data_IF_178160989806
#
_entry.id   IF_178160989806
#
_cell.length_a   1.000
_cell.length_b   1.000
_cell.length_c   1.000
_cell.angle_alpha   90.00
_cell.angle_beta   90.00
_cell.angle_gamma   90.00
#
_symmetry.space_group_name_H-M   'P 1'
#
loop_
_entity.id
_entity.type
_entity.pdbx_description
1 polymer ?
#
# COMPACT_ATOMS: atom_id res chain seq x y z
N UNK A 1 15.41 7.14 -22.11
CA UNK A 1 14.88 8.35 -23.12
C UNK A 1 14.16 8.54 -22.43
N UNK A 2 14.12 9.49 -21.53
CA UNK A 2 13.01 10.38 -20.37
C UNK A 2 12.11 10.46 -21.54
N UNK A 3 11.06 10.92 -22.04
CA UNK A 3 9.95 11.19 -23.16
C UNK A 3 9.60 12.49 -22.49
N UNK A 4 9.54 13.70 -22.81
CA UNK A 4 8.69 15.05 -22.44
C UNK A 4 8.31 15.65 -23.06
N UNK A 5 7.25 16.48 -22.44
CA UNK A 5 6.30 17.34 -22.88
C UNK A 5 6.51 18.89 -22.41
N UNK A 6 6.09 19.96 -23.21
CA UNK A 6 6.26 21.80 -22.90
C UNK A 6 4.66 21.98 -22.38
N UNK A 7 4.65 22.06 -21.27
CA UNK A 7 2.89 22.97 -21.10
C UNK A 7 3.19 23.70 -20.75
N UNK A 8 1.93 24.97 -21.59
CA UNK A 8 2.11 26.35 -21.03
C UNK A 8 0.84 26.60 -19.96
N UNK A 9 1.58 27.59 -18.93
CA UNK A 9 0.78 27.66 -17.79
C UNK A 9 -0.35 29.15 -18.57
N UNK A 10 -1.28 28.64 -18.45
CA UNK A 10 -2.51 29.89 -19.10
C UNK A 10 -2.68 31.28 -18.61
N UNK A 11 -1.97 31.27 -17.15
CA UNK A 11 -2.51 32.63 -16.48
C UNK A 11 -0.89 33.58 -16.41
N UNK A 12 0.03 32.54 -16.21
CA UNK A 12 1.39 32.81 -16.26
C UNK A 12 2.21 33.18 -17.69
N UNK A 13 2.17 32.45 -18.45
CA UNK A 13 2.55 32.30 -20.32
C UNK A 13 3.60 31.75 -19.71
N UNK A 14 3.92 31.24 -18.31
CA UNK A 14 5.64 30.23 -19.01
C UNK A 14 5.00 29.34 -18.98
N UNK A 15 6.73 28.77 -19.87
CA UNK A 15 6.32 26.99 -20.67
C UNK A 15 7.54 26.50 -19.68
N UNK A 16 6.95 25.40 -19.09
CA UNK A 16 7.58 24.35 -18.18
C UNK A 16 7.54 23.24 -19.29
N UNK A 17 9.14 22.26 -18.87
CA UNK A 17 9.84 21.26 -19.45
C UNK A 17 8.77 19.87 -18.72
N UNK A 18 7.81 19.49 -18.92
CA UNK A 18 7.48 18.23 -17.75
C UNK A 18 7.62 17.06 -18.45
N UNK A 19 7.92 15.95 -17.46
CA UNK A 19 8.42 14.60 -18.15
C UNK A 19 6.58 13.99 -18.70
N UNK A 20 6.58 13.40 -19.46
CA UNK A 20 5.36 12.43 -20.01
C UNK A 20 4.94 11.56 -19.10
N UNK A 21 5.52 11.20 -17.92
CA UNK A 21 5.26 10.13 -16.78
C UNK A 21 4.57 10.86 -15.89
N UNK A 22 4.73 12.09 -15.48
CA UNK A 22 4.09 13.40 -14.88
C UNK A 22 2.94 13.79 -15.02
N UNK A 23 2.77 13.83 -16.64
CA UNK A 23 1.50 14.12 -17.22
C UNK A 23 0.23 12.92 -17.46
N UNK A 24 0.93 11.56 -17.64
CA UNK A 24 -0.02 10.29 -18.09
C UNK A 24 -0.41 9.71 -16.95
N UNK A 25 -0.46 9.95 -15.62
CA UNK A 25 -0.85 9.08 -14.49
C UNK A 25 0.39 8.71 -13.99
N UNK A 26 0.85 9.34 -12.88
CA UNK A 26 2.02 8.37 -12.27
C UNK A 26 1.34 6.84 -11.98
N UNK A 27 2.67 6.23 -12.21
CA UNK A 27 2.95 5.02 -12.52
C UNK A 27 3.59 4.23 -10.66
N UNK A 28 2.65 4.12 -9.92
CA UNK A 28 2.71 4.12 -8.69
C UNK A 28 3.01 2.58 -8.57
N UNK A 29 3.95 2.47 -8.07
CA UNK A 29 4.31 0.46 -7.86
C UNK A 29 4.30 0.06 -6.82
N UNK A 30 3.18 -1.37 -7.00
CA UNK A 30 3.23 -1.63 -5.26
C UNK A 30 4.69 -1.86 -4.77
N UNK A 31 4.37 -1.19 -3.47
CA UNK A 31 5.71 -1.42 -2.75
C UNK A 31 5.33 -1.91 -0.97
N UNK A 32 5.84 -3.14 -1.07
CA UNK A 32 5.73 -3.88 0.52
C UNK A 32 5.72 -3.37 1.91
N UNK A 33 6.80 -2.01 1.43
CA UNK A 33 6.87 -1.29 3.26
C UNK A 33 5.71 -0.44 3.26
N UNK A 34 5.39 0.26 2.03
CA UNK A 34 4.08 0.76 2.03
C UNK A 34 2.87 -0.02 2.37
N UNK A 35 2.36 -1.14 2.25
CA UNK A 35 1.52 -1.92 2.49
C UNK A 35 1.71 -1.99 3.81
N UNK A 36 2.79 -2.32 4.00
CA UNK A 36 2.97 -2.43 5.83
C UNK A 36 2.41 -1.30 6.63
N UNK A 37 3.00 -0.34 6.22
CA UNK A 37 2.70 1.13 6.93
C UNK A 37 1.46 1.35 7.00
N UNK A 38 0.68 1.36 5.62
CA UNK A 38 -0.96 1.27 5.10
C UNK A 38 -2.09 0.04 6.34
N UNK A 39 -1.14 -0.68 6.23
CA UNK A 39 -2.49 -1.94 7.51
C UNK A 39 -1.86 -1.82 8.72
N UNK A 40 -0.58 -1.16 9.08
CA UNK A 40 -0.46 -1.00 10.46
C UNK A 40 -1.20 0.51 11.23
N UNK A 41 -1.25 1.31 9.78
CA UNK A 41 -1.89 2.70 10.24
C UNK A 41 -3.72 2.22 10.28
N UNK A 42 -4.11 1.82 9.75
CA UNK A 42 -5.09 0.88 10.08
C UNK A 42 -5.92 -0.12 11.28
N UNK A 43 -4.68 -0.73 11.31
CA UNK A 43 -4.86 -2.02 12.71
C UNK A 43 -4.72 -0.57 13.59
N UNK A 44 -4.17 0.75 13.78
CA UNK A 44 -3.84 1.15 15.15
C UNK A 44 -5.59 2.52 15.22
N UNK A 45 -5.78 2.06 14.93
CA UNK A 45 -7.38 2.81 14.61
C UNK A 45 -8.04 2.37 16.02
N UNK A 46 -8.67 3.51 16.62
CA UNK A 46 -9.40 3.63 18.25
C UNK A 46 -10.81 3.26 17.91
N UNK A 47 -11.65 2.90 16.90
CA UNK A 47 -12.98 3.42 16.56
C UNK A 47 -13.17 3.06 14.88
N UNK A 48 -13.79 2.31 14.56
CA UNK A 48 -14.77 2.11 13.72
C UNK A 48 -15.28 3.18 12.55
N UNK A 49 -14.84 4.64 12.61
CA UNK A 49 -15.28 5.24 11.90
C UNK A 49 -14.68 5.37 10.53
N UNK A 50 -15.29 5.25 9.27
CA UNK A 50 -14.36 5.19 7.93
C UNK A 50 -14.54 6.63 7.76
N UNK A 51 -12.67 6.76 7.66
CA UNK A 51 -12.08 8.04 7.30
C UNK A 51 -10.57 7.48 5.92
N UNK A 52 -10.31 8.18 5.56
CA UNK A 52 -9.04 8.62 4.46
C UNK A 52 -8.00 8.49 5.42
N UNK A 53 -7.20 7.39 5.26
CA UNK A 53 -5.76 7.43 5.58
C UNK A 53 -5.08 7.87 5.48
N UNK A 54 -4.20 8.73 6.13
CA UNK A 54 -3.22 9.62 5.85
C UNK A 54 -1.82 9.15 6.44
N UNK A 55 -0.65 8.96 5.99
CA UNK A 55 0.57 8.22 6.70
C UNK A 55 1.09 9.92 6.68
N UNK A 56 2.30 10.29 7.82
CA UNK A 56 2.97 10.95 7.78
C UNK A 56 4.25 11.14 7.53
N UNK A 57 4.50 12.04 6.70
CA UNK A 57 5.55 12.33 5.51
C UNK A 57 5.62 11.01 4.07
N UNK A 58 4.46 10.78 3.71
CA UNK A 58 4.40 10.04 2.38
C UNK A 58 3.06 10.60 1.86
N UNK A 59 3.57 10.55 0.64
CA UNK A 59 2.20 11.08 -0.39
C UNK A 59 1.18 10.62 -0.56
N UNK A 60 0.10 11.34 -0.32
CA UNK A 60 -1.41 11.12 -0.39
C UNK A 60 -1.63 10.02 -1.48
N UNK A 61 -0.89 10.02 -2.98
CA UNK A 61 -1.18 9.70 -4.13
C UNK A 61 -0.90 7.97 -3.51
N UNK A 62 0.43 8.12 -3.15
CA UNK A 62 0.83 6.83 -2.65
C UNK A 62 0.24 5.96 -1.98
N UNK A 63 -0.26 6.60 -1.06
CA UNK A 63 -0.92 5.60 0.10
C UNK A 63 -2.33 5.30 -0.36
N UNK A 64 -3.06 6.98 -0.92
CA UNK A 64 -4.34 6.34 -1.65
C UNK A 64 -4.16 5.11 -3.04
N UNK A 65 -3.04 4.89 -3.37
CA UNK A 65 -3.26 3.96 -4.56
C UNK A 65 -2.75 2.91 -3.43
N UNK A 66 -2.14 2.29 -2.79
CA UNK A 66 -1.73 1.10 -1.86
C UNK A 66 -3.53 0.72 -1.18
N UNK A 67 -4.11 1.74 -0.93
CA UNK A 67 -5.27 1.82 -0.42
C UNK A 67 -6.39 0.75 -1.39
N UNK A 68 -6.68 1.66 -2.36
CA UNK A 68 -7.14 0.73 -3.41
C UNK A 68 -6.58 -0.92 -4.11
N UNK A 69 -5.43 -1.04 -3.79
CA UNK A 69 -5.11 -2.14 -4.28
C UNK A 69 -5.43 -3.07 -2.94
N UNK A 70 -5.38 -2.78 -1.58
CA UNK A 70 -5.24 -3.84 -0.43
C UNK A 70 -7.26 -3.67 -0.35
N UNK A 71 -7.84 -2.75 -0.51
CA UNK A 71 -9.25 -2.89 -0.79
C UNK A 71 -9.51 -3.68 -1.71
N UNK A 72 -9.50 -3.23 -3.00
CA UNK A 72 -9.55 -4.85 -4.52
C UNK A 72 -9.12 -6.17 -3.95
N UNK A 73 -8.22 -6.42 -3.26
CA UNK A 73 -7.57 -7.32 -2.54
C UNK A 73 -8.67 -8.17 -1.66
N UNK A 74 -9.84 -6.94 -1.00
CA UNK A 74 -10.71 -7.81 0.17
C UNK A 74 -9.83 -7.76 1.35
N UNK A 75 -8.78 -7.28 1.61
CA UNK A 75 -7.73 -6.69 2.75
C UNK A 75 -8.25 -5.96 3.87
N UNK A 76 -9.22 -4.78 3.36
CA UNK A 76 -9.94 -3.39 3.88
C UNK A 76 -11.29 -3.91 3.31
N UNK A 77 -11.78 -3.21 4.42
CA UNK A 77 -13.26 -2.78 4.42
C UNK A 77 -13.45 -1.06 4.40
N UNK A 78 -14.40 -1.00 4.37
CA UNK A 78 -14.56 0.60 3.85
C UNK A 78 -16.05 0.83 2.51
N UNK A 79 -15.41 2.11 2.54
CA UNK A 79 -16.98 2.24 1.22
C UNK A 79 -15.79 3.23 0.06
N UNK A 80 -15.66 2.57 -1.10
CA UNK A 80 -15.04 3.48 -2.41
C UNK A 80 -16.55 4.63 -2.88
N UNK A 81 -16.03 5.70 -2.90
CA UNK A 81 -16.16 6.63 -3.73
C UNK A 81 -15.82 7.25 -5.11
N UNK A 82 -16.21 7.02 -6.17
CA UNK A 82 -15.74 7.84 -7.42
C UNK A 82 -15.82 9.25 -7.10
N UNK A 83 -14.41 10.17 -7.12
CA UNK A 83 -14.39 11.53 -7.29
C UNK A 83 -13.62 12.32 -8.30
N UNK A 84 -14.30 13.27 -9.22
CA UNK A 84 -13.64 13.40 -10.50
C UNK A 84 -12.74 14.54 -10.16
N UNK A 85 -11.50 14.16 -10.78
CA UNK A 85 -10.35 14.82 -10.42
C UNK A 85 -8.92 14.22 -9.52
N UNK A 86 -9.86 12.66 -8.62
CA UNK A 86 -8.33 12.34 -8.12
C UNK A 86 -8.11 11.12 -9.29
N UNK A 87 -6.60 10.89 -8.90
CA UNK A 87 -6.19 9.69 -10.22
C UNK A 87 -6.17 8.33 -9.56
N UNK A 88 -6.70 7.89 -8.32
CA UNK A 88 -7.47 6.79 -7.41
C UNK A 88 -8.97 6.76 -6.96
N UNK A 89 -9.31 5.56 -6.86
CA UNK A 89 -10.40 5.27 -6.11
C UNK A 89 -10.47 6.13 -4.30
N UNK A 90 -11.27 6.74 -4.30
CA UNK A 90 -11.50 7.35 -3.07
C UNK A 90 -12.08 6.19 -2.02
N UNK A 91 -11.41 5.93 -1.13
CA UNK A 91 -11.89 4.93 0.42
C UNK A 91 -11.54 5.47 1.38
N UNK A 92 -13.25 5.88 1.85
CA UNK A 92 -13.15 5.78 3.00
C UNK A 92 -12.84 4.06 4.17
N UNK A 93 -11.64 4.01 4.66
CA UNK A 93 -11.73 3.07 5.19
C UNK A 93 -12.63 2.88 7.10
N UNK A 94 -13.08 1.31 7.07
CA UNK A 94 -13.83 1.47 7.95
C UNK A 94 -13.05 0.33 9.22
N UNK A 95 -11.96 -0.74 8.21
CA UNK A 95 -11.47 -1.74 9.23
C UNK A 95 -11.07 -2.00 8.42
N UNK A 96 -9.58 -3.34 8.92
CA UNK A 96 -9.20 -4.40 8.02
C UNK A 96 -10.15 -5.49 7.80
N UNK A 97 -10.47 -6.50 7.13
CA UNK A 97 -10.91 -7.87 7.00
C UNK A 97 -10.41 -8.65 7.78
N UNK A 98 -11.25 -9.82 7.93
CA UNK A 98 -10.59 -10.67 9.01
C UNK A 98 -9.32 -11.10 7.97
N UNK A 99 -9.42 -11.56 6.66
CA UNK A 99 -7.86 -11.63 5.94
C UNK A 99 -7.03 -10.23 6.27
N UNK A 100 -7.79 -9.60 6.08
CA UNK A 100 -6.51 -8.27 6.74
C UNK A 100 -5.68 -8.41 7.80
N UNK A 101 -6.64 -8.74 9.11
CA UNK A 101 -6.07 -8.92 10.22
C UNK A 101 -4.95 -10.20 10.70
N UNK A 102 -5.47 -11.06 10.02
CA UNK A 102 -4.42 -12.43 9.60
C UNK A 102 -2.61 -11.98 9.02
N UNK A 103 -3.14 -10.97 7.85
CA UNK A 103 -2.19 -10.59 6.80
C UNK A 103 -1.59 -9.58 7.89
N UNK A 104 -1.75 -8.48 8.13
CA UNK A 104 -1.05 -7.47 9.17
C UNK A 104 -0.50 -7.87 10.30
N UNK A 105 -1.08 -9.47 11.03
CA UNK A 105 -0.31 -9.79 12.08
C UNK A 105 1.16 -10.34 11.89
N UNK A 106 0.83 -10.89 10.55
CA UNK A 106 2.33 -11.38 10.31
C UNK A 106 3.50 -10.33 9.86
N UNK A 107 3.17 -9.42 9.35
CA UNK A 107 3.55 -8.23 8.93
C UNK A 107 4.24 -7.22 10.30
N UNK A 108 3.11 -7.72 11.76
CA UNK A 108 4.00 -7.01 12.86
C UNK A 108 4.77 -7.52 13.64
N UNK A 109 4.66 -8.74 13.50
CA UNK A 109 5.96 -9.86 13.89
C UNK A 109 7.22 -9.16 13.19
N UNK A 110 8.12 -8.58 13.79
CA UNK A 110 9.60 -7.87 13.19
C UNK A 110 10.10 -9.14 13.04
N UNK A 111 10.37 -10.08 13.71
CA UNK A 111 10.79 -11.06 12.93
C UNK A 111 10.91 -11.97 11.65
N UNK A 112 9.43 -12.05 11.13
CA UNK A 112 9.15 -12.10 10.39
C UNK A 112 9.24 -11.55 9.01
N UNK A 113 9.03 -10.03 9.29
CA UNK A 113 8.90 -9.05 8.37
C UNK A 113 10.38 -9.24 8.51
N UNK A 114 11.53 -8.92 8.77
CA UNK A 114 12.82 -8.72 9.17
C UNK A 114 13.22 -10.11 8.01
N UNK A 115 13.05 -10.96 7.95
CA UNK A 115 13.39 -12.47 7.34
C UNK A 115 12.58 -12.15 5.66
N UNK A 116 11.55 -11.55 5.94
CA UNK A 116 11.02 -11.09 4.59
C UNK A 116 11.86 -10.81 3.87
N UNK A 117 12.43 -9.12 4.13
CA UNK A 117 12.79 -8.04 3.44
C UNK A 117 14.45 -8.43 3.75
N UNK A 118 15.25 -9.57 4.40
CA UNK A 118 16.62 -10.07 4.15
C UNK A 118 16.53 -11.24 3.24
N UNK A 119 15.66 -11.80 2.69
CA UNK A 119 15.93 -12.93 2.10
C UNK A 119 15.40 -13.03 0.67
N UNK A 120 14.29 -11.79 0.41
CA UNK A 120 13.66 -11.15 -1.21
C UNK A 120 14.01 -9.85 -1.01
N UNK A 121 14.64 -9.17 -2.14
CA UNK A 121 14.75 -7.52 -2.75
C UNK A 121 13.45 -7.42 -2.53
N UNK A 122 13.34 -5.37 -2.61
CA UNK A 122 11.83 -5.05 -3.04
C UNK A 122 11.30 -5.24 -4.53
N UNK A 123 12.28 -5.71 -5.06
CA UNK A 123 11.58 -5.70 -6.91
C UNK A 123 11.62 -7.54 -6.27
N UNK A 124 11.70 -8.23 -5.82
CA UNK A 124 11.12 -9.82 -6.08
C UNK A 124 10.03 -9.49 -4.89
N UNK A 125 9.48 -8.67 -4.02
CA UNK A 125 8.65 -8.63 -3.24
C UNK A 125 7.58 -8.18 -4.03
N UNK A 126 7.71 -7.44 -4.70
CA UNK A 126 6.70 -6.22 -5.97
C UNK A 126 6.56 -7.58 -6.89
N UNK A 127 6.93 -8.65 -7.34
CA UNK A 127 6.72 -8.99 -8.47
C UNK A 127 6.02 -10.52 -8.00
N UNK A 128 6.26 -10.81 -6.37
CA UNK A 128 5.02 -11.56 -6.40
C UNK A 128 3.72 -11.43 -5.81
N UNK A 129 2.65 -12.27 -6.01
CA UNK A 129 1.30 -11.89 -5.80
C UNK A 129 1.06 -11.82 -4.76
N UNK A 130 0.32 -10.72 -4.06
CA UNK A 130 -0.32 -10.38 -2.59
C UNK A 130 -0.27 -11.62 -2.17
N UNK A 131 -1.43 -12.69 -2.49
CA UNK A 131 -1.56 -13.72 -1.37
C UNK A 131 -0.61 -15.21 -1.94
N UNK A 132 0.67 -15.22 -2.22
CA UNK A 132 1.87 -16.09 -2.05
C UNK A 132 2.61 -15.37 -0.54
N UNK A 133 2.68 -13.57 -0.90
CA UNK A 133 3.27 -12.90 -0.07
C UNK A 133 2.58 -13.38 1.38
N UNK A 134 1.03 -13.31 1.38
CA UNK A 134 -0.15 -13.62 2.58
C UNK A 134 0.73 -14.69 2.94
N UNK A 135 0.50 -15.67 2.31
CA UNK A 135 0.76 -17.44 2.59
C UNK A 135 2.12 -16.99 3.08
N UNK A 136 3.20 -17.08 2.66
CA UNK A 136 4.86 -17.27 2.95
C UNK A 136 5.12 -16.46 4.29
N UNK A 137 4.21 -15.11 4.72
CA UNK A 137 4.38 -14.13 5.99
C UNK A 137 3.59 -15.46 6.82
N UNK A 138 2.37 -15.91 6.66
CA UNK A 138 1.62 -16.59 7.81
C UNK A 138 1.95 -17.82 8.27
N UNK A 139 3.02 -18.61 6.91
CA UNK A 139 3.69 -19.85 7.57
C UNK A 139 4.86 -19.56 8.19
N UNK A 140 5.70 -17.99 8.16
CA UNK A 140 6.98 -17.91 8.64
C UNK A 140 6.42 -17.67 10.32
N UNK A 141 5.18 -16.87 10.49
CA UNK A 141 4.08 -17.17 11.55
C UNK A 141 4.06 -18.63 12.40
N UNK A 142 3.75 -19.49 11.37
CA UNK A 142 3.15 -20.48 12.48
C UNK A 142 4.31 -21.27 12.96
N UNK A 143 5.56 -21.51 11.57
CA UNK A 143 7.21 -21.31 12.15
C UNK A 143 7.51 -21.57 13.41
N UNK A 144 7.52 -19.96 13.60
CA UNK A 144 7.75 -19.15 14.67
C UNK A 144 7.27 -19.47 15.87
N UNK A 145 5.55 -19.42 15.86
CA UNK A 145 4.59 -19.71 17.03
C UNK A 145 5.25 -21.07 17.12
N UNK A 146 5.59 -22.49 16.70
CA UNK A 146 6.12 -23.60 16.63
C UNK A 146 7.32 -23.93 18.13
N UNK A 147 8.08 -23.07 17.25
CA UNK A 147 9.50 -22.75 18.32
C UNK A 147 9.23 -22.13 19.62
N UNK A 148 8.13 -21.37 19.56
CA UNK A 148 8.28 -20.36 20.82
C UNK A 148 7.00 -21.76 22.13
N UNK A 149 6.58 -22.41 21.33
CA UNK A 149 5.62 -23.19 22.17
C UNK A 149 6.74 -24.44 22.28
N UNK A 150 7.77 -24.57 21.75
CA UNK A 150 8.59 -26.04 21.82
C UNK A 150 7.63 -27.27 21.19
N UNK A 151 7.52 -27.09 19.72
CA UNK A 151 6.68 -27.87 19.06
C UNK A 151 7.35 -28.07 17.91
#
# INVERSE_FOLDING_TARGET
MTDSASVRVAETGDVYTISLDTLRGIKVRRDMEMVRKVMLAIEAKTDLTPREIKIDGEDDLVVGHHIELLFAAGMIDGLESRVIGRPYAFILVRDLTWEGHDFVASLKNDTVWNQLKTKLSAAELASLPLSVIKSVATAAVEHWAKTRLGL
#
